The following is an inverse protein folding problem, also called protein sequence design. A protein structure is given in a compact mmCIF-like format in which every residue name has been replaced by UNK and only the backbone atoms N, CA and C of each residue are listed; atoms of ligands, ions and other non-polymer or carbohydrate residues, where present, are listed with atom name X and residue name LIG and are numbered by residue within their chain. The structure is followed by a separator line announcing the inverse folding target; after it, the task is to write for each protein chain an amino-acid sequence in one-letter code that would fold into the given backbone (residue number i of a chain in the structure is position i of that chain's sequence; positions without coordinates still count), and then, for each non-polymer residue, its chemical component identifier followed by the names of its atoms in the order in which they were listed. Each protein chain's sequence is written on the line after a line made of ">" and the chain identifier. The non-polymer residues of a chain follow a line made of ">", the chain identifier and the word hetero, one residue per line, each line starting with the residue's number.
data_IF_212014812312
#
_entry.id   IF_212014812312
#
_cell.length_a   1.000
_cell.length_b   1.000
_cell.length_c   1.000
_cell.angle_alpha   90.00
_cell.angle_beta   90.00
_cell.angle_gamma   90.00
#
_symmetry.space_group_name_H-M   'P 1'
#
loop_
_entity.id
_entity.type
_entity.pdbx_description
1 polymer ?
#
# COMPACT_ATOMS: atom_id res chain seq x y z
N UNK A 1 10.89 35.34 65.82
CA UNK A 1 9.58 34.17 65.15
C UNK A 1 10.76 33.47 63.91
N UNK A 2 10.52 32.05 64.48
CA UNK A 2 11.44 31.15 63.92
C UNK A 2 10.72 30.25 63.01
N UNK A 3 11.11 30.28 61.91
CA UNK A 3 10.29 29.07 60.60
C UNK A 3 11.21 28.12 60.53
N UNK A 4 10.60 26.68 61.11
CA UNK A 4 10.77 25.63 60.92
C UNK A 4 10.76 24.75 59.24
N UNK A 5 11.86 24.30 59.13
CA UNK A 5 11.79 23.86 58.15
C UNK A 5 11.92 22.37 58.13
N UNK A 6 10.59 21.43 58.11
CA UNK A 6 10.38 20.38 57.96
C UNK A 6 10.77 19.00 56.42
N UNK A 7 12.13 18.88 56.67
CA UNK A 7 13.08 18.10 55.69
C UNK A 7 12.32 16.28 55.61
N UNK A 8 11.55 16.42 54.85
CA UNK A 8 10.87 15.06 54.32
C UNK A 8 12.30 14.13 53.76
N UNK A 9 12.47 12.99 54.42
CA UNK A 9 13.93 12.48 54.15
C UNK A 9 12.70 10.89 53.01
N UNK A 10 13.30 10.91 52.06
CA UNK A 10 12.51 9.64 51.15
C UNK A 10 13.55 8.84 51.38
N UNK A 11 13.04 7.86 51.91
CA UNK A 11 13.63 6.49 52.20
C UNK A 11 13.53 5.81 50.60
N UNK A 12 14.84 5.33 49.98
CA UNK A 12 14.82 4.84 48.96
C UNK A 12 15.31 3.09 49.37
N UNK A 13 13.99 2.45 49.19
CA UNK A 13 13.76 0.83 49.16
C UNK A 13 14.38 0.35 48.03
N UNK A 14 15.53 -0.13 47.45
CA UNK A 14 16.21 -1.28 46.62
C UNK A 14 14.84 -2.21 46.24
N UNK A 15 13.86 -2.17 45.44
CA UNK A 15 13.44 -3.34 44.34
C UNK A 15 14.15 -4.33 43.65
N UNK A 16 14.64 -4.97 44.19
CA UNK A 16 15.65 -6.44 43.92
C UNK A 16 14.32 -7.17 42.96
N UNK A 17 14.25 -7.26 41.48
CA UNK A 17 13.61 -7.71 40.84
C UNK A 17 13.85 -7.66 38.87
N UNK A 18 14.85 -7.89 38.55
CA UNK A 18 15.20 -7.54 37.40
C UNK A 18 14.25 -8.95 36.62
N UNK A 19 13.01 -7.92 35.91
CA UNK A 19 12.63 -8.32 34.77
C UNK A 19 12.60 -7.19 33.86
N UNK A 20 13.65 -7.56 32.91
CA UNK A 20 14.29 -6.52 31.37
C UNK A 20 12.82 -6.93 30.74
N UNK A 21 12.24 -5.95 31.17
CA UNK A 21 10.70 -5.99 30.09
C UNK A 21 11.49 -5.49 28.85
N UNK A 22 11.47 -6.51 28.14
CA UNK A 22 11.29 -6.01 26.48
C UNK A 22 10.20 -4.99 26.26
N UNK A 23 10.61 -3.67 26.29
CA UNK A 23 9.89 -3.13 25.49
C UNK A 23 9.40 -3.51 23.88
N UNK A 24 7.87 -3.81 24.19
CA UNK A 24 7.56 -4.47 23.16
C UNK A 24 6.97 -3.15 21.90
N UNK A 25 7.77 -3.52 20.67
CA UNK A 25 7.72 -2.31 19.96
C UNK A 25 5.79 -2.06 19.67
N UNK A 26 5.41 -1.13 19.85
CA UNK A 26 3.72 -0.87 20.05
C UNK A 26 3.37 -0.73 18.11
N UNK A 27 2.90 -1.43 17.56
CA UNK A 27 2.28 -1.59 16.32
C UNK A 27 1.27 -0.69 16.06
N UNK A 28 1.70 0.52 15.36
CA UNK A 28 1.10 1.77 16.06
C UNK A 28 -0.04 1.62 14.78
N UNK A 29 1.05 1.36 12.77
CA UNK A 29 -0.09 1.27 11.93
C UNK A 29 -0.67 -0.63 11.52
N UNK A 30 -1.55 -0.43 11.40
CA UNK A 30 -2.98 -1.99 11.03
C UNK A 30 -3.39 -1.63 10.25
N UNK A 31 -3.06 -1.83 9.43
CA UNK A 31 -3.60 -1.47 7.75
C UNK A 31 -4.71 -2.64 7.25
N UNK A 32 -5.48 -2.89 6.47
CA UNK A 32 -5.56 -3.49 5.35
C UNK A 32 -5.98 -2.68 4.04
N UNK A 33 -5.46 -3.75 2.94
CA UNK A 33 -5.67 -3.06 1.35
C UNK A 33 -7.13 -3.43 0.93
N UNK A 34 -7.95 -2.59 0.39
CA UNK A 34 -8.99 -2.58 0.01
C UNK A 34 -8.72 -2.31 -2.11
N UNK A 35 -8.73 -3.45 -2.61
CA UNK A 35 -8.57 -3.71 -3.81
C UNK A 35 -9.49 -3.19 -4.48
N UNK A 36 -9.57 -2.12 -5.73
CA UNK A 36 -10.67 -2.89 -6.33
C UNK A 36 -10.64 -3.24 -7.81
N UNK A 37 -9.66 -3.30 -8.30
CA UNK A 37 -9.40 -3.82 -9.89
C UNK A 37 -10.16 -5.10 -9.64
N UNK A 38 -10.31 -5.56 -10.49
CA UNK A 38 -11.48 -7.26 -10.81
C UNK A 38 -12.33 -7.20 -9.90
N UNK A 39 -12.34 -6.38 -9.35
CA UNK A 39 -13.84 -5.95 -8.33
C UNK A 39 -12.91 -7.16 -6.95
N UNK A 40 -11.70 -7.16 -6.67
CA UNK A 40 -11.51 -8.36 -5.69
C UNK A 40 -11.98 -8.00 -4.69
N UNK A 41 -12.21 -6.52 -4.06
CA UNK A 41 -12.71 -6.32 -2.61
C UNK A 41 -13.38 -5.56 -2.74
N UNK A 42 -13.86 -4.63 -3.53
CA UNK A 42 -15.15 -3.83 -3.59
C UNK A 42 -14.85 -2.85 -4.97
N UNK A 43 -16.07 -2.18 -5.80
CA UNK A 43 -17.21 -2.79 -5.22
C UNK A 43 -17.52 -4.38 -5.40
N UNK A 44 -18.60 -5.26 -5.18
CA UNK A 44 -18.83 -6.61 -5.61
C UNK A 44 -19.45 -6.78 -7.32
N UNK A 45 -19.81 -7.58 -7.58
CA UNK A 45 -20.15 -7.60 -8.93
C UNK A 45 -21.52 -7.00 -8.79
N UNK A 46 -22.39 -7.35 -8.17
CA UNK A 46 -23.51 -7.02 -8.21
C UNK A 46 -24.08 -5.73 -7.65
N UNK A 47 -22.52 -5.18 -6.81
CA UNK A 47 -23.03 -3.84 -6.48
C UNK A 47 -22.08 -2.87 -8.05
N UNK A 48 -22.07 -3.29 -8.96
CA UNK A 48 -21.44 -2.51 -10.11
C UNK A 48 -22.35 -1.83 -10.49
N UNK A 49 -22.25 -0.14 -10.36
CA UNK A 49 -23.37 0.55 -10.85
C UNK A 49 -24.26 1.17 -10.02
N UNK A 50 -24.87 0.32 -9.00
CA UNK A 50 -25.54 0.82 -8.03
C UNK A 50 -24.90 1.40 -6.72
N UNK A 51 -25.38 2.56 -6.59
CA UNK A 51 -25.09 3.56 -5.61
C UNK A 51 -24.97 3.40 -4.07
N UNK A 52 -26.09 2.82 -3.73
CA UNK A 52 -26.66 2.42 -2.66
C UNK A 52 -25.82 1.18 -1.99
N UNK A 53 -25.84 0.19 -2.90
CA UNK A 53 -25.27 -1.41 -2.46
C UNK A 53 -23.49 -0.92 -2.59
N UNK A 54 -22.91 -0.18 -3.45
CA UNK A 54 -21.70 0.32 -3.31
C UNK A 54 -21.22 0.83 -1.93
N UNK A 55 -22.32 1.49 -1.15
CA UNK A 55 -22.40 2.54 0.23
C UNK A 55 -22.17 1.32 1.21
N UNK A 56 -23.72 0.36 0.97
CA UNK A 56 -23.69 -0.67 1.95
C UNK A 56 -22.57 -1.85 2.42
N UNK A 57 -21.73 -1.87 0.75
CA UNK A 57 -20.79 -2.72 1.41
C UNK A 57 -19.47 -2.36 2.08
N UNK A 58 -18.90 -1.04 1.78
CA UNK A 58 -18.09 -0.59 2.15
C UNK A 58 -18.15 0.20 3.71
N UNK A 59 -19.66 0.17 4.23
CA UNK A 59 -19.82 0.69 5.59
C UNK A 59 -19.36 -0.85 6.36
N UNK A 60 -19.95 -2.32 6.03
CA UNK A 60 -19.81 -3.49 6.03
C UNK A 60 -18.43 -3.59 6.04
N UNK A 61 -17.68 -3.15 5.38
CA UNK A 61 -15.71 -3.42 5.13
C UNK A 61 -14.99 -2.43 6.39
N UNK A 62 -15.55 -1.78 6.20
CA UNK A 62 -15.30 -0.51 7.24
C UNK A 62 -15.32 -1.01 8.71
N UNK A 63 -16.78 -1.28 9.28
CA UNK A 63 -17.36 -1.85 10.43
C UNK A 63 -16.60 -3.23 10.88
N UNK A 64 -16.42 -3.86 10.01
CA UNK A 64 -15.72 -5.15 10.44
C UNK A 64 -13.49 -4.61 9.88
N UNK A 65 -13.48 -4.04 9.86
CA UNK A 65 -12.26 -3.64 9.56
C UNK A 65 -12.08 -2.99 11.42
N UNK A 66 -12.65 -2.67 11.56
CA UNK A 66 -12.73 -1.68 12.95
C UNK A 66 -12.89 -2.38 13.89
N UNK A 67 -13.89 -3.34 14.00
CA UNK A 67 -14.16 -4.90 15.02
C UNK A 67 -12.39 -5.43 15.20
N UNK A 68 -12.15 -5.66 13.88
CA UNK A 68 -10.39 -6.59 13.92
C UNK A 68 -9.26 -5.17 14.70
N UNK A 69 -9.80 -4.18 14.60
CA UNK A 69 -8.68 -2.92 15.35
C UNK A 69 -7.49 -2.22 14.41
N UNK A 70 -8.15 -2.64 13.14
CA UNK A 70 -7.58 -1.79 12.09
C UNK A 70 -7.70 -0.49 12.08
N UNK A 71 -6.59 0.45 11.56
CA UNK A 71 -6.73 1.80 11.92
C UNK A 71 -6.38 2.36 10.97
N UNK A 72 -5.68 1.98 9.76
CA UNK A 72 -5.85 2.49 8.05
C UNK A 72 -6.42 1.02 6.97
N UNK A 73 -6.91 1.98 6.09
CA UNK A 73 -7.23 1.25 4.83
C UNK A 73 -5.87 1.93 3.49
N UNK A 74 -5.71 1.23 2.77
CA UNK A 74 -5.23 1.08 1.44
C UNK A 74 -6.19 1.21 0.87
N UNK A 75 -7.05 2.01 0.20
CA UNK A 75 -7.78 2.32 -1.01
C UNK A 75 -7.52 2.13 -2.17
N UNK A 76 -8.07 1.53 -3.25
CA UNK A 76 -7.35 1.33 -4.88
C UNK A 76 -8.24 2.05 -5.50
N UNK A 77 -7.99 3.99 -5.46
CA UNK A 77 -8.71 4.80 -6.31
C UNK A 77 -8.47 4.83 -8.22
N UNK A 78 -7.13 4.25 -8.28
CA UNK A 78 -6.67 3.84 -10.03
C UNK A 78 -6.07 3.17 -10.45
N UNK A 79 -6.96 1.84 -10.48
CA UNK A 79 -6.37 0.27 -11.03
C UNK A 79 -5.76 0.46 -12.41
N UNK A 80 -6.63 1.06 -13.36
CA UNK A 80 -6.13 1.30 -14.79
C UNK A 80 -6.34 2.30 -15.33
N UNK A 81 -5.24 3.17 -15.04
CA UNK A 81 -5.78 4.51 -15.34
C UNK A 81 -6.76 5.11 -15.90
N UNK A 82 -7.42 4.67 -14.85
CA UNK A 82 -9.17 5.40 -14.48
C UNK A 82 -9.74 5.48 -12.78
N UNK A 83 -10.92 6.18 -13.10
CA UNK A 83 -10.69 6.44 -11.44
C UNK A 83 -12.02 6.20 -11.13
N UNK A 84 -11.80 6.04 -9.55
CA UNK A 84 -13.06 5.64 -8.40
C UNK A 84 -13.09 7.11 -7.63
N UNK A 85 -12.82 8.37 -7.99
CA UNK A 85 -13.25 9.41 -7.60
C UNK A 85 -13.47 10.83 -8.69
N UNK A 86 -13.88 11.43 -8.62
CA UNK A 86 -14.29 12.51 -9.24
C UNK A 86 -12.73 12.87 -10.11
N UNK A 87 -12.43 12.46 -10.73
CA UNK A 87 -11.01 13.11 -11.50
C UNK A 87 -11.27 14.43 -12.67
N UNK A 88 -10.68 15.24 -12.36
CA UNK A 88 -10.63 16.06 -13.46
C UNK A 88 -9.90 15.61 -15.16
N UNK A 89 -9.36 14.81 -14.90
CA UNK A 89 -7.96 14.24 -15.98
C UNK A 89 -8.41 12.43 -16.83
N UNK A 90 -9.07 11.55 -15.20
CA UNK A 90 -9.48 10.32 -15.95
C UNK A 90 -10.71 10.12 -15.85
N UNK A 91 -11.18 9.12 -16.78
CA UNK A 91 -12.50 8.75 -16.54
C UNK A 91 -13.15 8.14 -15.55
N UNK A 92 -13.78 7.88 -15.19
CA UNK A 92 -14.50 6.89 -13.86
C UNK A 92 -14.74 5.64 -14.51
N UNK A 93 -13.89 4.61 -13.28
CA UNK A 93 -13.41 3.36 -13.21
C UNK A 93 -14.45 2.48 -14.05
N UNK A 94 -14.79 1.55 -14.86
CA UNK A 94 -15.62 0.52 -15.06
C UNK A 94 -15.89 -0.50 -14.02
N UNK A 95 -14.78 -0.90 -13.51
CA UNK A 95 -15.14 -1.17 -12.15
C UNK A 95 -16.20 -1.00 -10.77
N UNK A 96 -16.48 0.67 -11.09
CA UNK A 96 -17.54 1.28 -10.63
C UNK A 96 -18.67 1.36 -10.87
N UNK A 97 -18.75 1.27 -11.87
CA UNK A 97 -20.00 1.89 -12.98
C UNK A 97 -20.14 0.68 -14.10
N UNK A 98 -19.26 -0.41 -14.14
CA UNK A 98 -19.89 -1.18 -15.11
C UNK A 98 -19.24 -0.92 -16.77
N UNK A 99 -18.80 0.89 -17.03
CA UNK A 99 -18.76 1.27 -18.46
C UNK A 99 -17.77 2.41 -17.88
N UNK A 100 -16.56 2.81 -18.32
CA UNK A 100 -15.83 4.50 -18.11
C UNK A 100 -16.74 5.25 -18.68
N UNK A 101 -16.55 6.28 -17.68
CA UNK A 101 -17.19 7.96 -18.83
C UNK A 101 -16.33 8.64 -17.97
N UNK A 102 -17.11 9.97 -18.31
CA UNK A 102 -16.30 11.21 -17.81
C UNK A 102 -17.66 12.01 -16.77
N UNK A 103 -17.10 12.28 -15.89
CA UNK A 103 -17.71 13.60 -14.89
C UNK A 103 -18.10 14.74 -15.88
N UNK A 104 -19.40 15.59 -15.72
CA UNK A 104 -19.78 16.37 -16.50
C UNK A 104 -20.51 17.47 -15.64
N UNK A 105 -20.13 18.76 -15.22
CA UNK A 105 -20.46 19.64 -14.35
C UNK A 105 -21.11 18.71 -12.46
N UNK A 106 -20.62 17.96 -12.30
CA UNK A 106 -20.88 17.18 -11.29
C UNK A 106 -21.28 16.22 -11.09
N UNK A 107 -21.41 15.72 -12.00
CA UNK A 107 -22.36 14.71 -12.71
C UNK A 107 -21.57 13.70 -13.73
N UNK A 108 -22.14 12.38 -13.36
CA UNK A 108 -21.40 11.57 -13.90
C UNK A 108 -22.47 11.02 -15.12
N UNK A 109 -22.07 10.94 -16.57
CA UNK A 109 -23.60 10.47 -17.48
C UNK A 109 -22.74 9.11 -18.08
N UNK A 110 -23.81 8.07 -18.02
CA UNK A 110 -23.32 6.71 -18.58
C UNK A 110 -24.83 6.83 -18.92
N UNK A 111 -24.93 6.49 -20.12
CA UNK A 111 -26.81 5.83 -20.89
C UNK A 111 -27.41 6.26 -19.48
N UNK A 112 -27.80 7.30 -19.15
CA UNK A 112 -28.87 7.88 -18.23
C UNK A 112 -28.58 7.47 -16.72
N UNK A 113 -27.26 6.86 -16.52
CA UNK A 113 -27.38 6.91 -14.91
C UNK A 113 -26.30 7.92 -14.46
N UNK A 114 -26.74 8.02 -13.29
CA UNK A 114 -25.60 9.90 -12.69
C UNK A 114 -25.72 8.93 -11.62
N UNK A 115 -24.44 9.36 -11.56
CA UNK A 115 -23.56 8.90 -10.16
C UNK A 115 -23.46 10.42 -9.27
N UNK A 116 -23.87 10.53 -7.99
CA UNK A 116 -24.43 11.86 -7.67
C UNK A 116 -23.32 11.62 -6.62
N UNK A 117 -22.24 10.80 -6.43
CA UNK A 117 -21.86 10.64 -5.23
C UNK A 117 -20.22 10.63 -5.28
N UNK A 118 -19.30 11.34 -4.76
CA UNK A 118 -17.71 10.80 -4.96
C UNK A 118 -17.25 9.86 -4.22
N UNK A 119 -16.51 8.40 -4.62
CA UNK A 119 -16.41 7.47 -3.88
C UNK A 119 -15.35 7.51 -2.97
N UNK A 120 -14.16 8.31 -3.83
CA UNK A 120 -13.20 8.65 -2.32
C UNK A 120 -13.88 9.90 -1.29
N UNK A 121 -14.42 10.60 -1.41
CA UNK A 121 -14.38 11.24 -0.51
C UNK A 121 -15.32 10.99 0.51
N UNK A 122 -16.51 9.97 0.10
CA UNK A 122 -17.67 9.66 1.05
C UNK A 122 -16.82 8.22 2.08
N UNK A 123 -15.89 7.74 1.25
CA UNK A 123 -15.22 6.43 1.76
C UNK A 123 -13.99 7.46 2.80
N UNK A 124 -13.29 8.49 2.05
CA UNK A 124 -12.90 9.48 3.84
C UNK A 124 -13.59 9.36 5.09
N UNK A 125 -14.52 10.12 4.87
CA UNK A 125 -15.78 10.87 5.76
C UNK A 125 -16.02 9.54 6.75
N UNK A 126 -16.34 7.92 5.98
CA UNK A 126 -16.76 6.92 6.83
C UNK A 126 -15.69 5.99 7.04
N UNK A 127 -14.89 6.20 7.03
CA UNK A 127 -12.97 5.71 7.45
C UNK A 127 -13.20 6.52 8.36
N UNK A 128 -12.95 7.70 8.39
CA UNK A 128 -12.36 8.87 9.56
C UNK A 128 -13.76 9.02 10.49
N UNK A 129 -14.53 8.69 10.44
CA UNK A 129 -15.91 8.27 11.89
C UNK A 129 -15.51 7.20 12.55
N UNK A 130 -14.49 6.36 11.83
CA UNK A 130 -14.04 5.24 12.77
C UNK A 130 -12.92 5.51 13.19
N UNK A 131 -11.54 6.98 13.15
CA UNK A 131 -10.72 6.62 13.17
C UNK A 131 -9.77 5.85 12.29
N UNK A 132 -10.20 5.43 11.37
CA UNK A 132 -8.89 4.93 10.56
C UNK A 132 -8.39 6.16 9.12
N UNK A 133 -7.48 5.70 9.56
CA UNK A 133 -6.54 6.78 7.94
C UNK A 133 -6.68 5.60 6.84
N UNK A 134 -6.83 7.00 5.51
CA UNK A 134 -7.05 6.45 4.31
C UNK A 134 -5.70 6.94 3.64
N UNK A 135 -4.99 5.71 3.28
CA UNK A 135 -4.24 5.70 2.09
C UNK A 135 -4.59 5.38 0.79
N UNK A 136 -4.10 6.44 -0.25
CA UNK A 136 -4.80 6.32 -1.41
C UNK A 136 -3.93 5.41 -2.64
N UNK A 137 -4.42 4.35 -3.10
CA UNK A 137 -3.29 3.85 -3.69
C UNK A 137 -3.77 3.76 -5.12
N UNK A 138 -2.88 4.04 -6.14
CA UNK A 138 -2.32 4.01 -7.25
C UNK A 138 -1.81 3.05 -7.97
N UNK A 139 -2.29 2.73 -9.37
CA UNK A 139 -1.17 1.65 -10.04
C UNK A 139 -0.60 2.86 -10.58
N UNK A 140 0.53 3.44 -11.12
CA UNK A 140 1.28 4.40 -12.19
C UNK A 140 0.99 3.89 -13.84
N UNK A 141 1.03 2.83 -13.71
CA UNK A 141 1.53 2.71 -15.23
C UNK A 141 0.36 1.82 -15.84
N UNK A 142 -0.53 0.73 -15.40
CA UNK A 142 -1.12 -0.14 -15.52
C UNK A 142 -2.41 0.91 -16.42
N UNK A 143 -3.00 0.25 -17.71
CA UNK A 143 -4.41 0.68 -18.68
C UNK A 143 -5.56 -0.46 -18.35
N UNK A 144 -5.21 -1.57 -18.56
CA UNK A 144 -5.36 -2.48 -18.90
C UNK A 144 -5.45 -3.84 -17.85
N UNK A 145 -5.89 -4.46 -17.69
CA UNK A 145 -5.93 -6.20 -17.68
C UNK A 145 -6.08 -6.91 -19.01
N UNK A 146 -5.26 -7.99 -19.05
CA UNK A 146 -4.19 -8.74 -20.06
C UNK A 146 -6.15 -8.99 -21.07
N UNK A 147 -7.46 -9.44 -19.84
CA UNK A 147 -8.49 -10.05 -20.54
C UNK A 147 -9.57 -8.77 -21.24
N UNK A 148 -9.37 -7.17 -20.58
CA UNK A 148 -9.72 -6.13 -20.82
C UNK A 148 -10.59 -6.18 -22.16
N UNK A 149 -11.53 -6.33 -22.65
CA UNK A 149 -11.71 -5.53 -24.56
C UNK A 149 -11.20 -4.10 -24.25
N UNK A 150 -10.07 -3.99 -24.99
CA UNK A 150 -9.90 -2.45 -25.30
C UNK A 150 -11.16 -1.54 -25.98
N UNK A 151 -12.14 -2.31 -26.34
CA UNK A 151 -12.94 -1.32 -26.73
C UNK A 151 -14.03 -0.65 -26.26
N UNK A 152 -14.09 -0.96 -24.96
CA UNK A 152 -14.56 -1.28 -23.54
C UNK A 152 -13.93 0.24 -22.87
N UNK A 153 -12.35 0.99 -23.43
CA UNK A 153 -11.63 2.03 -22.89
C UNK A 153 -12.68 3.27 -23.78
N UNK A 154 -13.31 4.01 -22.99
CA UNK A 154 -13.83 5.55 -23.70
C UNK A 154 -12.99 6.11 -24.54
N UNK A 155 -13.91 6.76 -25.24
CA UNK A 155 -13.05 7.82 -26.20
C UNK A 155 -12.20 8.89 -25.35
N UNK A 156 -12.61 9.57 -23.97
CA UNK A 156 -12.10 10.44 -23.62
C UNK A 156 -10.95 9.68 -22.32
N UNK A 157 -10.39 8.58 -22.41
CA UNK A 157 -9.07 7.89 -21.76
C UNK A 157 -7.99 8.53 -22.70
N UNK A 158 -6.87 8.98 -21.92
CA UNK A 158 -5.77 9.54 -22.09
C UNK A 158 -5.03 8.46 -22.83
N UNK A 159 -5.25 7.59 -22.91
CA UNK A 159 -4.75 6.01 -23.87
C UNK A 159 -5.39 6.41 -25.39
N UNK A 160 -6.74 7.02 -25.36
CA UNK A 160 -7.17 7.08 -27.02
C UNK A 160 -7.10 8.47 -27.08
N UNK A 161 -6.57 9.20 -26.81
CA UNK A 161 -5.93 10.76 -26.75
C UNK A 161 -4.79 10.25 -27.30
N UNK A 162 -3.32 10.13 -26.30
CA UNK A 162 -2.29 10.00 -26.91
C UNK A 162 -1.15 8.58 -26.97
N UNK A 163 -1.44 7.65 -27.83
CA UNK A 163 -1.69 6.16 -28.05
C UNK A 163 -0.34 6.07 -28.00
N UNK A 164 0.68 7.19 -28.62
CA UNK A 164 2.22 7.23 -28.43
C UNK A 164 2.91 7.28 -26.78
N UNK A 165 2.15 7.94 -26.03
CA UNK A 165 2.74 7.84 -24.85
C UNK A 165 2.57 5.86 -24.02
N UNK A 166 2.35 5.11 -24.74
CA UNK A 166 1.94 4.01 -24.50
C UNK A 166 2.66 2.61 -25.09
N UNK A 167 2.64 1.50 -24.44
CA UNK A 167 3.26 0.80 -25.37
C UNK A 167 2.61 -0.91 -24.88
N UNK A 168 2.50 -1.62 -25.40
CA UNK A 168 1.71 -3.19 -25.47
C UNK A 168 2.88 -3.88 -24.48
N UNK A 169 2.12 -4.66 -23.36
CA UNK A 169 3.16 -6.24 -23.06
C UNK A 169 2.41 -6.91 -22.84
N UNK A 170 2.86 -8.39 -23.33
CA UNK A 170 1.67 -9.60 -22.88
C UNK A 170 0.10 -9.31 -22.74
N UNK A 171 -0.46 -8.20 -23.93
CA UNK A 171 -2.04 -8.01 -23.83
C UNK A 171 -2.48 -7.26 -23.09
N UNK A 172 -1.39 -6.31 -22.50
CA UNK A 172 -2.07 -5.01 -21.33
C UNK A 172 -0.82 -4.06 -21.65
N UNK A 173 -2.07 -2.77 -21.72
CA UNK A 173 -1.12 -1.19 -22.34
C UNK A 173 -0.67 -1.14 -20.79
N UNK A 174 0.71 -0.12 -21.06
CA UNK A 174 1.08 0.43 -20.01
C UNK A 174 2.20 2.25 -20.40
N UNK A 175 1.72 2.89 -19.61
CA UNK A 175 2.35 3.65 -19.75
C UNK A 175 4.10 3.62 -20.31
N UNK A 176 4.26 4.53 -20.70
CA UNK A 176 6.08 4.35 -21.03
C UNK A 176 6.79 4.44 -20.18
N UNK A 177 7.15 4.51 -19.13
CA UNK A 177 8.18 5.01 -17.96
C UNK A 177 9.57 5.83 -18.60
N UNK A 178 9.82 5.39 -20.30
CA UNK A 178 11.06 6.69 -20.77
C UNK A 178 10.60 7.88 -20.87
N UNK A 179 9.36 7.78 -20.74
CA UNK A 179 8.44 9.43 -21.81
C UNK A 179 8.68 10.20 -20.36
N UNK A 180 9.06 11.63 -20.26
CA UNK A 180 8.90 12.26 -19.20
C UNK A 180 7.66 12.54 -19.19
N UNK A 181 6.94 12.82 -20.27
CA UNK A 181 5.33 13.33 -19.72
C UNK A 181 4.80 12.42 -19.25
N UNK A 182 4.76 11.23 -19.18
CA UNK A 182 4.52 10.18 -18.66
C UNK A 182 4.59 10.07 -17.11
N UNK A 183 5.77 10.52 -16.86
CA UNK A 183 5.86 10.76 -15.20
C UNK A 183 4.98 12.15 -14.72
N UNK A 184 5.04 12.98 -15.72
CA UNK A 184 4.78 14.40 -15.48
C UNK A 184 3.08 14.20 -15.43
N UNK A 185 1.94 13.40 -16.07
CA UNK A 185 0.94 13.18 -16.38
C UNK A 185 0.18 12.35 -14.40
N UNK A 186 0.85 11.45 -14.18
CA UNK A 186 1.19 10.81 -12.94
C UNK A 186 1.34 11.70 -11.75
N UNK A 187 2.22 12.94 -11.58
CA UNK A 187 2.27 14.17 -11.31
C UNK A 187 1.06 14.53 -11.01
N UNK A 188 0.19 15.00 -11.98
CA UNK A 188 -0.58 15.67 -12.31
C UNK A 188 -1.72 14.92 -11.28
N UNK A 189 -2.13 13.60 -11.82
CA UNK A 189 -2.71 13.16 -10.89
C UNK A 189 -3.07 13.15 -9.76
N UNK A 190 -1.68 13.11 -9.32
CA UNK A 190 -1.45 12.98 -7.73
C UNK A 190 -1.15 14.26 -7.12
N UNK A 191 -0.98 15.36 -7.83
CA UNK A 191 -1.34 16.49 -7.46
C UNK A 191 -3.12 16.46 -7.09
N UNK A 192 -3.41 16.29 -8.22
CA UNK A 192 -5.16 16.94 -7.95
C UNK A 192 -5.90 15.89 -6.74
N UNK A 193 -5.57 14.76 -6.43
CA UNK A 193 -5.53 13.72 -5.38
C UNK A 193 -5.21 15.05 -3.88
N UNK A 194 -4.15 14.73 -3.98
CA UNK A 194 -3.52 15.22 -2.82
C UNK A 194 -4.27 17.03 -2.31
N UNK A 195 -4.48 17.86 -3.32
CA UNK A 195 -4.74 18.83 -3.22
C UNK A 195 -6.68 18.59 -2.78
N UNK A 196 -7.22 18.04 -3.02
CA UNK A 196 -8.51 17.90 -3.39
C UNK A 196 -9.03 17.01 -1.70
N UNK A 197 -8.45 16.31 -1.65
CA UNK A 197 -9.25 15.33 -0.55
C UNK A 197 -8.17 14.81 0.83
N UNK A 198 -8.83 14.60 1.92
CA UNK A 198 -8.54 14.61 3.74
C UNK A 198 -7.80 13.05 3.73
N UNK A 199 -6.73 13.21 3.12
CA UNK A 199 -5.93 11.89 2.62
C UNK A 199 -4.71 11.58 3.78
N UNK A 200 -4.24 10.95 4.20
CA UNK A 200 -2.90 10.66 5.23
C UNK A 200 -1.77 10.06 3.85
N UNK A 201 -1.91 9.31 3.44
CA UNK A 201 -0.88 8.96 2.46
C UNK A 201 -1.28 8.86 0.47
N UNK A 202 -0.29 8.97 0.07
CA UNK A 202 -0.74 8.40 -1.27
C UNK A 202 0.78 7.28 -1.46
N UNK A 203 -0.12 6.09 -2.12
CA UNK A 203 0.55 4.46 -2.03
C UNK A 203 0.81 4.09 -3.12
N UNK A 204 1.29 3.55 -3.76
CA UNK A 204 1.98 2.98 -4.86
C UNK A 204 2.30 1.36 -4.44
N UNK A 205 1.75 0.10 -5.77
CA UNK A 205 2.25 -1.05 -5.45
C UNK A 205 3.59 -1.39 -5.94
N UNK A 206 3.64 -2.68 -6.44
CA UNK A 206 5.13 -3.00 -7.24
C UNK A 206 5.05 -3.04 -8.92
N UNK A 207 4.45 -2.27 -9.09
CA UNK A 207 3.96 -2.67 -10.51
C UNK A 207 4.31 -1.12 -11.80
N UNK A 208 5.44 -1.38 -10.96
CA UNK A 208 6.35 0.12 -11.99
C UNK A 208 6.70 -0.48 -13.68
N UNK A 209 7.78 -1.18 -13.61
CA UNK A 209 7.71 -2.06 -14.69
C UNK A 209 7.01 -3.41 -14.80
N UNK A 210 6.40 -3.88 -16.02
CA UNK A 210 5.16 -5.28 -15.71
C UNK A 210 6.40 -6.14 -15.42
N UNK A 211 5.75 -7.39 -15.26
CA UNK A 211 6.55 -8.70 -14.29
C UNK A 211 6.71 -9.33 -15.89
N UNK A 212 8.18 -9.89 -15.73
CA UNK A 212 8.35 -10.49 -16.58
C UNK A 212 8.15 -11.66 -17.19
N UNK A 213 7.57 -11.82 -18.76
CA UNK A 213 6.72 -13.00 -19.14
C UNK A 213 7.84 -13.55 -20.19
N UNK A 214 7.87 -14.97 -19.67
CA UNK A 214 8.24 -16.35 -21.03
C UNK A 214 9.82 -16.12 -21.62
N UNK A 215 9.88 -15.07 -21.57
CA UNK A 215 11.73 -14.42 -22.07
C UNK A 215 11.33 -13.39 -23.31
N UNK A 216 9.97 -12.67 -23.24
CA UNK A 216 9.71 -11.58 -23.83
C UNK A 216 10.03 -10.39 -23.42
N UNK A 217 11.09 -9.46 -24.27
CA UNK A 217 11.30 -8.51 -24.07
C UNK A 217 10.58 -7.28 -23.83
N UNK A 218 10.64 -5.96 -22.54
CA UNK A 218 10.21 -5.15 -22.87
C UNK A 218 10.06 -4.26 -23.86
N UNK A 219 8.89 -3.16 -24.70
CA UNK A 219 8.83 -3.00 -26.13
C UNK A 219 9.22 -1.45 -25.75
N UNK A 220 10.35 -0.92 -25.55
CA UNK A 220 10.93 0.18 -25.18
C UNK A 220 12.35 1.08 -25.36
N UNK A 221 12.65 -0.12 -26.51
CA UNK A 221 13.86 -0.17 -27.17
C UNK A 221 14.40 0.91 -27.84
N UNK A 222 12.99 1.59 -28.44
CA UNK A 222 13.31 2.46 -29.09
C UNK A 222 13.17 3.97 -28.19
N UNK A 223 12.54 3.76 -27.56
CA UNK A 223 12.78 4.68 -26.15
C UNK A 223 14.03 5.29 -25.92
N UNK A 224 14.64 4.39 -25.20
CA UNK A 224 15.69 3.96 -24.94
C UNK A 224 16.98 4.61 -26.09
N UNK A 225 17.08 4.44 -27.27
CA UNK A 225 17.45 5.01 -28.46
C UNK A 225 17.48 6.05 -28.61
N UNK A 226 16.15 6.75 -28.23
CA UNK A 226 15.55 8.19 -28.82
C UNK A 226 15.91 9.20 -27.29
N UNK A 227 15.91 8.52 -26.25
CA UNK A 227 16.33 8.78 -24.96
C UNK A 227 17.44 8.32 -24.46
N UNK A 228 18.98 8.48 -24.41
CA UNK A 228 19.74 7.40 -23.95
C UNK A 228 19.74 7.44 -22.43
N UNK A 229 19.88 9.26 -22.14
CA UNK A 229 19.99 10.23 -21.33
C UNK A 229 21.45 9.49 -20.40
N UNK A 230 22.72 9.50 -21.38
CA UNK A 230 23.83 9.33 -21.25
C UNK A 230 23.83 7.81 -20.60
N UNK A 231 23.10 6.78 -20.77
CA UNK A 231 22.77 5.82 -20.06
C UNK A 231 23.68 4.61 -21.43
N UNK A 232 24.24 3.87 -21.14
CA UNK A 232 24.85 2.80 -22.38
C UNK A 232 24.02 0.79 -21.97
N UNK A 233 23.50 0.99 -21.05
CA UNK A 233 22.99 0.07 -20.64
C UNK A 233 21.40 -0.06 -20.43
N UNK A 234 20.65 -0.40 -21.01
CA UNK A 234 18.72 -0.18 -20.34
C UNK A 234 18.88 -0.68 -19.57
N UNK A 235 19.69 -1.59 -18.61
CA UNK A 235 18.63 -2.08 -17.30
C UNK A 235 18.89 -1.02 -16.94
N UNK A 236 19.94 -0.18 -16.30
CA UNK A 236 20.42 1.41 -15.69
C UNK A 236 19.32 2.27 -16.16
N UNK A 237 18.95 2.04 -16.88
CA UNK A 237 18.21 3.66 -18.01
C UNK A 237 16.68 3.14 -17.61
N UNK A 238 16.19 1.92 -17.20
CA UNK A 238 14.82 1.34 -16.76
C UNK A 238 14.90 1.72 -15.33
N UNK A 239 15.75 1.49 -14.79
CA UNK A 239 15.98 2.35 -13.18
C UNK A 239 15.53 3.53 -12.83
N UNK A 240 16.78 4.27 -13.70
CA UNK A 240 16.61 5.83 -13.82
C UNK A 240 15.27 6.09 -14.27
N UNK A 241 14.64 5.47 -15.15
CA UNK A 241 12.95 6.08 -15.31
C UNK A 241 12.51 6.30 -14.11
N UNK A 242 12.47 5.02 -13.27
CA UNK A 242 11.46 4.59 -12.03
C UNK A 242 11.75 5.72 -10.91
N UNK A 243 13.18 5.30 -10.95
CA UNK A 243 13.87 6.56 -9.88
C UNK A 243 13.48 8.01 -9.64
N UNK A 244 13.36 8.50 -11.11
CA UNK A 244 12.86 9.70 -11.15
C UNK A 244 11.51 9.95 -11.49
N UNK A 245 11.02 9.32 -11.47
CA UNK A 245 9.36 9.45 -10.98
C UNK A 245 8.86 9.16 -9.66
N UNK A 246 9.32 8.28 -9.15
CA UNK A 246 9.31 8.44 -7.77
C UNK A 246 10.21 9.41 -7.02
N UNK A 247 10.97 9.89 -7.57
CA UNK A 247 11.28 11.41 -6.85
C UNK A 247 10.09 12.49 -7.10
N UNK A 248 9.93 12.50 -8.35
CA UNK A 248 9.09 13.43 -9.10
C UNK A 248 7.76 13.56 -8.32
N UNK A 249 7.47 12.54 -8.09
CA UNK A 249 5.86 12.16 -7.41
C UNK A 249 6.07 12.39 -5.90
N UNK A 250 7.54 11.95 -4.83
CA UNK A 250 7.47 12.42 -4.05
C UNK A 250 7.48 13.93 -3.75
N UNK A 251 8.24 15.18 -4.77
CA UNK A 251 7.92 15.99 -4.62
C UNK A 251 7.03 16.78 -4.98
N UNK A 252 5.96 16.48 -5.75
CA UNK A 252 4.96 16.75 -6.23
C UNK A 252 3.64 16.26 -5.23
N UNK A 253 3.45 15.68 -3.83
CA UNK A 253 2.89 15.40 -2.55
C UNK A 253 3.24 16.54 -1.95
N UNK A 254 4.63 16.50 -1.92
CA UNK A 254 4.94 17.31 -0.29
C UNK A 254 5.16 19.34 -0.67
N UNK A 255 4.89 18.94 -2.06
CA UNK A 255 4.73 20.63 -2.48
C UNK A 255 3.18 20.63 -2.36
N UNK A 256 2.34 19.90 -2.71
CA UNK A 256 0.48 20.19 -2.44
C UNK A 256 0.76 20.31 -0.93
N UNK A 257 0.81 19.31 0.05
CA UNK A 257 0.84 18.86 1.27
C UNK A 257 2.03 18.56 2.47
N UNK A 258 3.01 18.90 2.35
CA UNK A 258 3.83 18.45 3.37
C UNK A 258 3.72 17.18 4.58
N UNK A 259 2.25 17.12 5.12
CA UNK A 259 2.00 16.37 5.68
C UNK A 259 1.12 14.94 4.98
N UNK A 260 1.17 14.81 3.74
CA UNK A 260 0.51 13.68 3.15
C UNK A 260 1.68 12.59 2.83
N UNK A 261 2.01 11.84 3.41
CA UNK A 261 3.19 10.72 3.14
C UNK A 261 3.03 9.81 2.36
N UNK A 262 4.01 9.61 1.25
CA UNK A 262 4.36 8.62 0.05
C UNK A 262 4.98 7.06 0.41
N UNK A 263 4.12 6.31 0.00
CA UNK A 263 4.41 5.15 0.61
C UNK A 263 4.32 4.04 -1.08
N UNK A 264 5.25 3.35 -0.63
CA UNK A 264 5.51 2.01 -1.25
C UNK A 264 5.30 0.49 -0.92
N UNK A 265 4.30 -0.03 -2.04
CA UNK A 265 4.64 -1.80 -1.07
C UNK A 265 4.86 -2.41 -2.14
N UNK A 266 6.45 -2.72 -2.28
CA UNK A 266 7.05 -3.23 -3.69
C UNK A 266 7.68 -5.11 -2.97
N UNK A 267 7.82 -5.60 -4.16
CA UNK A 267 7.35 -7.47 -4.20
C UNK A 267 8.82 -7.45 -2.84
N UNK A 268 8.67 -8.36 -1.98
CA UNK A 268 9.35 -8.46 -0.80
C UNK A 268 11.04 -9.04 -0.66
N UNK A 269 11.12 -9.05 -2.19
CA UNK A 269 12.77 -9.54 -2.41
C UNK A 269 13.58 -8.22 -3.31
N UNK A 270 14.46 -7.63 -2.56
CA UNK A 270 15.37 -6.56 -3.40
C UNK A 270 16.30 -7.25 -4.75
N UNK A 271 17.09 -8.04 -3.76
CA UNK A 271 17.95 -8.93 -4.67
C UNK A 271 18.28 -9.50 -3.66
N UNK A 272 18.47 -10.60 -4.75
CA UNK A 272 19.14 -12.26 -3.69
C UNK A 272 20.77 -11.89 -3.57
N UNK A 273 21.18 -12.64 -1.95
CA UNK A 273 22.82 -12.17 -1.62
C UNK A 273 23.69 -12.91 -2.45
N UNK A 274 23.04 -13.86 -3.56
CA UNK A 274 23.94 -14.90 -4.47
C UNK A 274 24.09 -14.25 -5.69
N UNK A 275 23.86 -12.53 -5.95
CA UNK A 275 23.41 -11.74 -6.96
C UNK A 275 24.35 -10.10 -6.71
N UNK A 276 24.12 -10.50 -5.14
CA UNK A 276 24.56 -8.87 -4.78
C UNK A 276 24.85 -9.33 -2.73
N UNK A 277 26.01 -9.05 -2.66
CA UNK A 277 26.55 -9.60 -0.90
C UNK A 277 25.36 -8.78 -0.07
N UNK A 278 25.09 -7.96 -0.42
CA UNK A 278 23.84 -6.95 0.06
C UNK A 278 22.48 -7.09 0.08
N UNK A 279 22.11 -8.07 -0.96
CA UNK A 279 20.74 -8.27 -0.55
C UNK A 279 20.17 -8.84 0.38
N UNK A 280 19.33 -9.88 0.67
CA UNK A 280 18.30 -10.86 0.90
C UNK A 280 19.06 -12.39 0.70
N UNK A 281 19.51 -12.98 2.13
CA UNK A 281 19.42 -14.59 1.97
C UNK A 281 18.29 -15.23 1.22
N UNK A 282 18.29 -15.20 -0.32
CA UNK A 282 16.77 -15.64 -0.62
C UNK A 282 17.45 -16.19 -2.01
N UNK A 283 16.82 -17.08 -2.43
CA UNK A 283 16.58 -17.46 -4.18
C UNK A 283 15.57 -17.29 -4.86
N UNK A 284 14.76 -15.90 -4.96
CA UNK A 284 13.71 -15.49 -5.63
C UNK A 284 13.94 -15.54 -6.88
N UNK A 285 12.86 -16.07 -7.86
CA UNK A 285 13.18 -16.10 -9.07
C UNK A 285 12.57 -14.91 -9.84
N UNK A 286 12.33 -13.54 -8.95
CA UNK A 286 11.72 -12.11 -9.07
C UNK A 286 12.68 -11.71 -8.20
N UNK A 287 13.10 -10.42 -8.82
CA UNK A 287 13.56 -9.27 -7.35
C UNK A 287 13.14 -7.64 -7.73
N UNK A 288 12.97 -7.15 -6.96
CA UNK A 288 12.17 -5.48 -7.30
C UNK A 288 14.00 -4.78 -8.46
N UNK A 289 15.16 -5.29 -8.18
CA UNK A 289 15.97 -4.31 -8.71
C UNK A 289 16.65 -5.00 -10.01
N UNK A 290 16.11 -6.12 -10.40
CA UNK A 290 16.67 -7.22 -11.37
C UNK A 290 15.16 -7.01 -12.17
N UNK A 291 14.22 -7.22 -11.73
CA UNK A 291 13.23 -7.88 -12.79
C UNK A 291 12.32 -5.98 -12.55
N UNK A 292 11.79 -5.90 -11.73
CA UNK A 292 10.88 -5.01 -11.87
C UNK A 292 11.85 -3.01 -11.78
N UNK A 293 12.83 -3.43 -12.19
CA UNK A 293 13.88 -1.76 -12.04
C UNK A 293 13.46 -0.95 -10.70
N UNK A 294 13.04 -1.54 -9.82
CA UNK A 294 12.55 -0.36 -7.92
C UNK A 294 13.70 -0.62 -7.67
N UNK A 295 14.76 0.18 -7.32
CA UNK A 295 15.37 0.71 -6.66
C UNK A 295 15.03 1.39 -5.23
N UNK A 296 14.05 0.65 -4.38
CA UNK A 296 13.49 0.92 -3.08
C UNK A 296 15.06 1.64 -2.00
N UNK A 297 15.67 0.62 -2.13
CA UNK A 297 16.77 1.13 -1.28
C UNK A 297 17.82 2.44 -1.35
N UNK A 298 17.40 2.73 -2.44
CA UNK A 298 17.53 4.34 -3.32
C UNK A 298 16.92 4.82 -2.43
N UNK A 299 15.57 4.70 -2.66
CA UNK A 299 14.20 5.38 -2.28
C UNK A 299 13.81 5.87 -1.11
N UNK A 300 14.57 4.80 -0.18
CA UNK A 300 14.66 5.02 1.93
C UNK A 300 15.79 5.88 1.66
N UNK A 301 16.79 6.03 0.89
CA UNK A 301 18.21 6.41 1.34
C UNK A 301 18.01 7.88 1.39
N UNK A 302 17.65 8.26 -0.10
CA UNK A 302 17.70 9.66 -0.23
C UNK A 302 16.09 10.24 0.30
N UNK A 303 15.26 9.97 0.92
CA UNK A 303 14.44 9.73 1.84
C UNK A 303 12.78 10.43 0.98
N UNK A 304 12.80 9.73 -0.62
CA UNK A 304 12.12 9.92 -1.37
C UNK A 304 10.68 9.25 -1.28
N UNK A 305 10.46 8.52 -0.19
CA UNK A 305 9.49 7.29 0.54
C UNK A 305 9.52 7.87 2.39
N UNK A 306 8.09 8.20 2.74
CA UNK A 306 7.95 8.10 4.14
C UNK A 306 7.88 6.55 4.69
N UNK A 307 7.27 5.62 4.38
CA UNK A 307 6.93 4.14 4.58
C UNK A 307 7.21 3.50 3.25
N UNK A 308 7.80 2.29 3.37
CA UNK A 308 8.00 0.98 2.75
C UNK A 308 7.26 -0.04 3.24
N UNK A 309 6.35 -0.23 2.09
CA UNK A 309 5.44 -1.53 2.86
C UNK A 309 5.95 -2.71 1.71
N UNK A 310 7.21 -3.56 2.25
CA UNK A 310 7.40 -4.60 1.59
C UNK A 310 6.07 -5.79 1.50
N UNK A 311 5.85 -6.43 0.31
CA UNK A 311 4.91 -7.61 0.14
C UNK A 311 5.52 -9.01 0.97
N UNK A 312 5.39 -9.21 1.68
CA UNK A 312 6.16 -10.45 2.55
C UNK A 312 5.24 -11.58 2.10
N UNK A 313 4.69 -12.09 1.68
CA UNK A 313 3.41 -12.73 1.09
C UNK A 313 3.85 -14.73 1.44
N UNK A 314 4.98 -15.02 1.79
CA UNK A 314 5.96 -16.37 2.06
C UNK A 314 5.49 -16.81 3.69
N UNK A 315 5.80 -17.79 4.18
CA UNK A 315 5.72 -18.73 5.20
C UNK A 315 7.33 -18.27 5.91
N UNK A 316 6.83 -18.25 7.20
CA UNK A 316 8.10 -18.63 8.04
C UNK A 316 8.52 -19.73 7.66
N UNK A 317 10.66 -20.17 7.30
CA UNK A 317 10.73 -21.45 6.77
C UNK A 317 11.05 -21.36 5.46
N UNK A 318 10.51 -20.36 4.57
CA UNK A 318 10.00 -21.09 3.25
C UNK A 318 11.51 -20.61 2.20
N UNK A 319 12.29 -21.77 2.12
CA UNK A 319 14.11 -22.03 1.29
C UNK A 319 13.87 -20.79 0.86
N UNK A 320 13.16 -20.36 -0.51
CA UNK A 320 13.56 -19.39 -1.42
C UNK A 320 13.25 -17.90 -1.08
N UNK A 321 12.29 -17.71 -0.11
CA UNK A 321 12.02 -16.39 0.80
C UNK A 321 11.17 -16.50 1.78
N UNK A 322 12.29 -16.80 2.98
CA UNK A 322 11.71 -17.01 3.96
C UNK A 322 11.47 -15.48 4.11
N UNK A 323 10.06 -15.57 5.23
CA UNK A 323 9.66 -14.39 5.89
C UNK A 323 10.36 -13.92 6.84
N UNK A 324 11.00 -14.49 7.68
CA UNK A 324 11.52 -14.06 9.11
C UNK A 324 13.32 -13.73 8.08
N UNK A 325 13.98 -13.80 7.38
CA UNK A 325 15.19 -13.41 6.76
C UNK A 325 14.70 -12.16 6.09
N UNK A 326 13.77 -11.92 5.32
CA UNK A 326 13.18 -10.98 5.12
C UNK A 326 12.71 -9.64 5.30
N UNK A 327 11.89 -9.80 6.71
CA UNK A 327 11.62 -8.78 7.83
C UNK A 327 12.87 -8.38 8.43
N UNK A 328 13.87 -9.44 9.05
CA UNK A 328 14.63 -8.89 9.51
C UNK A 328 16.17 -8.15 8.41
N UNK A 329 16.06 -8.32 6.98
CA UNK A 329 16.46 -7.48 6.21
C UNK A 329 16.22 -6.32 5.67
N UNK A 330 14.45 -6.40 5.34
CA UNK A 330 14.25 -4.74 5.40
C UNK A 330 13.77 -3.69 6.69
N UNK A 331 14.30 -4.21 7.82
CA UNK A 331 14.59 -4.01 9.03
C UNK A 331 16.07 -3.17 9.14
N UNK A 332 16.68 -4.04 8.58
CA UNK A 332 17.99 -3.33 7.96
C UNK A 332 18.26 -2.33 7.13
N UNK A 333 17.78 -2.70 6.10
CA UNK A 333 17.83 -1.25 4.99
C UNK A 333 17.04 0.13 5.49
N UNK A 334 15.76 -0.12 6.53
CA UNK A 334 15.28 1.49 7.48
C UNK A 334 15.98 1.94 8.59
N UNK A 335 16.69 0.83 9.00
CA UNK A 335 17.77 1.73 10.35
C UNK A 335 18.25 2.85 10.00
N UNK A 336 18.42 3.61 10.67
CA UNK A 336 19.00 5.53 10.97
C UNK A 336 18.55 6.15 9.54
N UNK A 337 17.10 5.48 9.07
CA UNK A 337 16.39 6.65 8.03
C UNK A 337 15.29 7.37 8.93
N UNK A 338 14.57 7.78 8.13
CA UNK A 338 12.95 8.49 8.57
C UNK A 338 12.11 7.64 7.80
N UNK A 339 12.36 6.75 7.03
CA UNK A 339 11.09 5.73 6.41
C UNK A 339 10.64 4.70 7.36
N UNK A 340 9.33 4.76 7.65
CA UNK A 340 8.88 4.01 8.15
C UNK A 340 8.78 2.37 7.63
N UNK A 341 8.83 1.57 8.42
CA UNK A 341 8.69 -0.10 8.07
C UNK A 341 7.67 -0.62 8.39
N UNK A 342 6.30 -1.16 7.48
CA UNK A 342 5.35 -1.50 7.75
C UNK A 342 5.49 -3.12 6.77
N UNK A 343 5.06 -4.18 7.22
CA UNK A 343 5.01 -5.08 6.42
C UNK A 343 3.75 -5.82 6.01
N UNK A 344 3.74 -6.63 4.91
CA UNK A 344 2.67 -6.65 3.98
C UNK A 344 2.47 -8.05 3.86
N UNK A 345 1.48 -8.74 4.67
CA UNK A 345 0.90 -9.85 4.73
C UNK A 345 0.00 -10.44 4.02
N UNK A 346 -0.14 -12.30 4.07
CA UNK A 346 -1.20 -12.09 3.14
C UNK A 346 -2.10 -13.61 4.20
N UNK A 347 -3.11 -13.03 4.10
CA UNK A 347 -4.31 -13.99 4.71
C UNK A 347 -4.92 -14.83 3.86
N UNK A 348 -5.18 -14.01 2.26
CA UNK A 348 -5.61 -14.72 1.63
C UNK A 348 -5.11 -16.05 1.06
N UNK A 349 -3.83 -16.78 1.35
CA UNK A 349 -3.24 -17.84 1.74
C UNK A 349 -3.61 -19.07 2.66
N UNK A 350 -4.33 -18.34 3.29
CA UNK A 350 -4.88 -19.61 4.39
C UNK A 350 -6.30 -20.40 3.99
N UNK A 351 -6.65 -19.68 2.18
CA UNK A 351 -7.91 -20.02 1.67
C UNK A 351 -7.06 -21.27 1.08
N UNK A 352 -8.26 -22.39 1.02
CA UNK A 352 -7.46 -23.30 0.09
C UNK A 352 -6.24 -24.50 0.38
N UNK A 353 -5.69 -23.56 1.51
CA UNK A 353 -4.13 -24.22 1.78
C UNK A 353 -4.44 -25.50 2.10
N UNK A 354 -3.72 -26.55 1.85
CA UNK A 354 -3.32 -27.93 2.60
C UNK A 354 -3.52 -28.20 4.32
N UNK A 355 -3.86 -29.26 4.48
CA UNK A 355 -3.95 -29.21 6.20
C UNK A 355 -2.32 -29.28 6.67
N UNK A 356 -1.28 -30.16 6.10
CA UNK A 356 0.03 -29.97 6.74
C UNK A 356 0.90 -29.08 5.93
N UNK A 357 0.37 -28.14 5.42
CA UNK A 357 1.05 -26.97 4.95
C UNK A 357 1.05 -25.64 5.87
N UNK A 358 2.61 -25.44 6.44
CA UNK A 358 2.41 -23.93 7.48
C UNK A 358 0.97 -23.19 7.40
N UNK A 359 0.49 -22.89 5.92
CA UNK A 359 -0.70 -22.02 5.95
C UNK A 359 -2.11 -22.92 6.19
N UNK A 360 -1.75 -24.42 6.39
CA UNK A 360 -2.76 -25.28 6.57
C UNK A 360 -3.03 -25.02 7.74
N UNK A 361 -2.47 -25.20 8.47
CA UNK A 361 -2.16 -25.11 10.01
C UNK A 361 -2.96 -23.78 10.44
N UNK A 362 -3.17 -23.13 9.73
CA UNK A 362 -3.51 -21.94 9.99
C UNK A 362 -3.26 -20.93 11.58
N UNK A 363 -2.07 -21.18 11.88
CA UNK A 363 -1.83 -19.72 12.51
C UNK A 363 -0.44 -19.43 12.10
N UNK A 364 -0.04 -19.39 10.74
CA UNK A 364 0.70 -18.32 10.44
C UNK A 364 0.84 -16.99 10.79
N UNK A 365 -0.09 -16.88 10.12
CA UNK A 365 -0.55 -14.88 10.20
C UNK A 365 0.06 -14.47 11.97
N UNK A 366 -0.59 -15.11 12.45
CA UNK A 366 -0.52 -15.28 13.73
C UNK A 366 1.62 -15.09 14.60
N UNK A 367 1.80 -16.14 13.58
CA UNK A 367 3.32 -16.27 14.02
C UNK A 367 4.15 -14.96 13.24
N UNK A 368 3.51 -14.49 12.58
CA UNK A 368 4.50 -13.24 11.72
C UNK A 368 4.53 -12.38 12.13
N UNK A 369 2.80 -12.37 12.78
CA UNK A 369 2.35 -10.66 13.97
C UNK A 369 3.88 -10.73 15.09
N UNK A 370 4.09 -12.16 15.49
CA UNK A 370 4.40 -12.20 16.80
C UNK A 370 6.04 -12.28 16.17
N UNK A 371 6.68 -12.13 15.56
CA UNK A 371 7.75 -12.07 15.20
C UNK A 371 8.05 -11.04 14.85
N UNK A 372 7.09 -9.80 13.92
CA UNK A 372 6.93 -8.31 13.70
C UNK A 372 7.50 -7.85 14.90
N UNK A 373 6.68 -8.27 16.01
CA UNK A 373 6.56 -7.63 17.48
C UNK A 373 7.94 -7.41 17.89
N UNK A 374 8.87 -8.36 17.62
CA UNK A 374 10.43 -8.79 18.07
C UNK A 374 11.32 -7.70 16.99
N UNK A 375 10.92 -6.98 16.01
CA UNK A 375 11.94 -6.54 14.97
C UNK A 375 11.39 -4.81 15.31
N UNK A 376 12.19 -3.97 16.21
CA UNK A 376 12.28 -2.66 16.93
C UNK A 376 12.02 -1.71 15.53
N UNK A 377 12.13 -2.15 14.61
CA UNK A 377 12.06 -1.08 13.36
C UNK A 377 10.73 -1.52 12.55
N UNK A 378 9.89 -2.27 12.76
CA UNK A 378 9.07 -2.59 12.21
C UNK A 378 7.68 -2.16 13.22
N UNK A 379 6.88 -0.78 12.36
CA UNK A 379 6.40 -0.05 12.86
C UNK A 379 4.89 -0.53 12.32
N UNK A 380 4.55 -1.41 11.64
CA UNK A 380 3.07 -1.64 11.50
C UNK A 380 2.97 -3.03 10.44
N UNK A 381 1.43 -3.26 10.29
CA UNK A 381 1.10 -4.51 9.55
C UNK A 381 0.57 -4.38 8.64
N UNK A 382 0.17 -4.47 7.50
CA UNK A 382 -0.68 -4.39 6.53
C UNK A 382 -1.37 -6.06 5.89
N UNK A 383 -2.66 -6.16 5.82
CA UNK A 383 -3.18 -7.60 5.31
C UNK A 383 -3.42 -7.19 3.65
N UNK A 384 -3.01 -8.07 2.74
CA UNK A 384 -3.40 -8.49 1.48
C UNK A 384 -4.31 -9.26 1.47
N UNK A 385 -5.85 -9.15 1.79
CA UNK A 385 -6.29 -8.41 1.30
C UNK A 385 -7.81 -7.93 1.84
N UNK A 386 -8.89 -7.22 2.00
CA UNK A 386 -9.91 -7.51 2.77
C UNK A 386 -10.56 -8.24 3.01
N UNK A 387 -11.04 -8.83 1.43
CA UNK A 387 -11.96 -10.28 1.25
C UNK A 387 -11.61 -11.30 2.33
N UNK A 388 -10.46 -11.52 1.98
CA UNK A 388 -9.81 -13.30 3.38
C UNK A 388 -10.01 -12.51 4.48
N UNK A 389 -9.84 -11.19 5.20
CA UNK A 389 -10.36 -11.03 6.28
C UNK A 389 -12.17 -11.07 6.68
N UNK A 390 -12.63 -10.59 5.92
CA UNK A 390 -14.12 -10.41 5.98
C UNK A 390 -14.89 -12.13 5.95
N UNK A 391 -14.12 -13.20 4.89
CA UNK A 391 -14.35 -14.36 5.41
C UNK A 391 -13.81 -15.23 6.38
N UNK A 392 -12.69 -14.91 7.10
CA UNK A 392 -12.21 -15.56 8.02
C UNK A 392 -11.79 -16.59 8.03
N UNK A 393 -10.96 -16.70 6.91
CA UNK A 393 -10.50 -18.38 6.76
C UNK A 393 -9.73 -18.79 7.72
N UNK A 394 -9.96 -20.20 8.59
CA UNK A 394 -9.33 -20.79 9.71
C UNK A 394 -9.18 -20.33 11.00
N UNK A 395 -10.50 -18.77 11.19
CA UNK A 395 -10.22 -18.04 12.51
C UNK A 395 -9.19 -17.18 12.72
N UNK A 396 -8.53 -16.84 11.48
CA UNK A 396 -7.44 -15.72 11.57
C UNK A 396 -7.82 -14.27 12.17
N UNK A 397 -8.69 -13.90 11.88
CA UNK A 397 -9.36 -12.73 12.47
C UNK A 397 -9.62 -13.00 14.23
N UNK A 398 -9.68 -13.66 14.62
CA UNK A 398 -9.85 -14.16 16.02
C UNK A 398 -8.44 -13.96 16.65
N UNK A 399 -7.24 -14.37 16.07
CA UNK A 399 -6.18 -14.44 16.18
C UNK A 399 -5.47 -12.96 16.22
N UNK A 400 -6.13 -12.36 15.15
CA UNK A 400 -5.74 -10.94 14.92
C UNK A 400 -6.18 -9.97 16.28
N UNK A 401 -7.34 -10.36 16.29
CA UNK A 401 -8.09 -9.81 17.70
C UNK A 401 -7.33 -9.82 18.85
N UNK A 402 -7.10 -10.92 19.03
CA UNK A 402 -6.35 -11.96 20.26
C UNK A 402 -5.26 -10.85 20.69
N UNK A 403 -4.32 -10.07 19.38
CA UNK A 403 -2.83 -9.91 19.08
C UNK A 403 -2.79 -8.63 19.35
N UNK A 404 -4.23 -7.59 18.93
CA UNK A 404 -4.53 -6.47 19.15
C UNK A 404 -4.82 -6.19 20.05
N UNK A 405 -5.90 -6.79 20.88
CA UNK A 405 -6.50 -6.83 22.25
C UNK A 405 -5.69 -5.86 23.28
N UNK A 406 -4.24 -6.10 23.41
CA UNK A 406 -3.55 -5.27 24.28
C UNK A 406 -3.68 -3.77 23.89
N UNK A 407 -3.37 -3.73 22.86
CA UNK A 407 -2.81 -2.27 22.29
C UNK A 407 -4.07 -1.77 22.30
N UNK A 408 -5.35 -2.03 21.75
CA UNK A 408 -6.56 -1.07 22.16
C UNK A 408 -7.35 -1.58 23.24
N UNK A 409 -6.76 -1.75 23.97
CA UNK A 409 -7.04 -1.90 25.60
C UNK A 409 -5.93 -0.39 26.79
N UNK A 410 -5.05 -0.15 25.90
CA UNK A 410 -4.35 1.30 26.42
C UNK A 410 -5.11 1.90 26.31
N UNK A 411 -4.57 3.06 27.63
CA UNK A 411 -5.11 4.64 27.34
C UNK A 411 -4.81 5.22 26.20
N UNK A 412 -5.63 6.18 25.90
CA UNK A 412 -4.96 6.76 24.48
C UNK A 412 -4.79 7.96 25.67
N UNK A 413 -3.93 8.50 24.66
CA UNK A 413 -3.50 10.20 25.05
C UNK A 413 -4.08 11.32 24.37
N UNK A 414 -4.36 11.94 24.70
CA UNK A 414 -4.62 13.12 24.22
C UNK A 414 -2.98 14.32 23.38
N UNK A 415 -3.30 15.30 22.57
CA UNK A 415 -2.56 15.86 22.11
C UNK A 415 -1.80 16.84 22.92
N UNK A 416 -2.25 16.95 24.56
CA UNK A 416 -1.96 17.61 25.40
C UNK A 416 -0.82 16.44 26.32
N UNK A 417 -0.67 14.89 25.81
CA UNK A 417 -0.09 13.72 26.69
C UNK A 417 -1.42 13.44 27.81
N UNK A 418 -2.84 13.64 28.04
CA UNK A 418 -3.28 13.26 29.04
C UNK A 418 -3.83 11.66 28.65
N UNK A 419 -4.06 11.03 29.69
CA UNK A 419 -4.86 9.48 29.83
C UNK A 419 -6.18 9.89 29.46
N UNK A 420 -6.94 9.38 27.90
CA UNK A 420 -8.19 9.45 27.49
C UNK A 420 -8.58 7.75 28.09
N UNK A 421 -9.71 7.84 29.52
CA UNK A 421 -10.02 6.96 29.82
C UNK A 421 -11.55 6.24 29.35
N UNK A 422 -11.31 4.65 28.78
CA UNK A 422 -12.45 4.17 27.93
C UNK A 422 -14.06 4.30 28.49
N UNK A 423 -14.09 5.27 29.73
CA UNK A 423 -15.59 5.08 30.29
C UNK A 423 -15.90 6.55 30.09
N UNK A 424 -15.14 7.68 29.84
CA UNK A 424 -15.19 9.15 29.59
C UNK A 424 -15.94 9.29 28.40
#
# INVERSE_FOLDING_TARGET
>A
MKQIYTILTLLFLPLWGGQVGFLRAEIGFRGAWIATVANIDWPSQEAVGNDSLQKAEMVWILDSLESLGINAIIFQVRPTADALYRSNYEPVSHWLTGKQGVWNNSQLTIDNSQLTWDPLEWTIEQAHSRNMEVHVWLNPYRVNLAKTDTSMICADHIWRKHPEWFWEYNKQWYFNPGLDITCDWICTIVSDIVDRYDIQAIHMDDYFYPYPVGGKPLPDTETFKKYPRGFSDIHEWRRDNVNRAIQAISEAIHECKDSVQFGISPFGVWRNASVDSTGSATSAGITNYDDLYADIRLWIREGWIDYVLPQLYWEIGKKAADYEVLAHWWANEVRGTKCKLYIGMAPYRLEGAKKDSPWGIGNEISRQMKLNRTIPEISGECFYSTRPLLRNPRHVCDSIRAIYRPVLSLPQQDEEGELILPWE
#
